data_IF_801920775509
#
_entry.id   IF_801920775509
#
_cell.length_a   1.000
_cell.length_b   1.000
_cell.length_c   1.000
_cell.angle_alpha   90.00
_cell.angle_beta   90.00
_cell.angle_gamma   90.00
#
_symmetry.space_group_name_H-M   'P 1'
#
loop_
_entity.id
_entity.type
_entity.pdbx_description
1 polymer ?
#
# COMPACT_ATOMS: atom_id res chain seq x y z
N UNK A 1 -28.85 11.82 28.75
CA UNK A 1 -28.79 12.55 29.76
C UNK A 1 -28.24 12.31 31.36
N UNK A 2 -27.29 12.20 31.60
CA UNK A 2 -26.57 11.57 32.75
C UNK A 2 -27.63 11.95 33.94
N UNK A 3 -27.90 11.18 34.61
CA UNK A 3 -29.17 11.04 35.91
C UNK A 3 -27.54 11.60 36.63
N UNK A 4 -27.40 12.94 36.83
CA UNK A 4 -26.59 13.32 37.97
C UNK A 4 -27.13 13.60 38.66
N UNK A 5 -26.43 12.75 40.16
CA UNK A 5 -27.25 13.11 41.24
C UNK A 5 -26.51 14.61 41.93
N UNK A 6 -27.28 15.60 42.09
CA UNK A 6 -26.94 16.74 42.80
C UNK A 6 -25.29 16.97 43.69
N UNK A 7 -24.84 17.62 43.47
CA UNK A 7 -23.31 17.52 44.04
C UNK A 7 -22.36 16.90 43.10
N UNK A 8 -22.27 15.74 42.05
CA UNK A 8 -21.60 15.23 41.79
C UNK A 8 -20.83 15.64 40.26
N UNK A 9 -19.28 16.01 40.53
CA UNK A 9 -18.61 16.39 39.58
C UNK A 9 -17.92 15.03 38.45
N UNK A 10 -17.96 15.27 37.03
CA UNK A 10 -16.80 14.99 36.12
C UNK A 10 -16.04 15.39 35.65
N UNK A 11 -15.06 14.35 35.63
CA UNK A 11 -13.74 15.29 34.70
C UNK A 11 -14.84 14.83 33.15
N UNK A 12 -14.50 15.56 32.29
CA UNK A 12 -14.75 16.23 31.16
C UNK A 12 -13.83 16.35 29.64
N UNK A 13 -12.67 15.97 30.47
CA UNK A 13 -11.22 15.60 29.63
C UNK A 13 -10.63 16.80 28.87
N UNK A 14 -11.07 18.10 28.86
CA UNK A 14 -10.54 19.24 29.22
C UNK A 14 -9.34 19.85 29.80
N UNK A 15 -8.02 20.46 29.14
CA UNK A 15 -7.53 20.56 30.13
C UNK A 15 -6.16 21.86 29.57
N UNK A 16 -5.33 22.46 30.17
CA UNK A 16 -4.72 23.46 29.22
C UNK A 16 -3.27 23.33 29.99
N UNK A 17 -3.15 21.88 30.90
CA UNK A 17 -1.62 21.22 31.74
C UNK A 17 -0.64 21.47 30.63
N UNK A 18 -0.70 21.45 29.51
CA UNK A 18 0.61 21.95 28.28
C UNK A 18 1.00 23.21 27.98
N UNK A 19 0.04 24.47 27.97
CA UNK A 19 -0.25 25.45 27.97
C UNK A 19 -0.82 26.33 28.30
N UNK A 20 -0.46 27.00 29.47
CA UNK A 20 -1.36 27.70 30.40
C UNK A 20 -2.46 28.71 29.83
N UNK A 21 -3.62 28.87 30.24
CA UNK A 21 -4.61 29.54 29.32
C UNK A 21 -5.07 28.93 28.20
N UNK A 22 -4.41 27.81 27.40
CA UNK A 22 -4.75 27.18 26.35
C UNK A 22 -5.24 26.02 26.34
N UNK A 23 -6.54 26.13 26.31
CA UNK A 23 -7.48 24.64 26.51
C UNK A 23 -7.62 23.65 25.89
N UNK A 24 -7.40 22.23 25.56
CA UNK A 24 -7.41 21.57 24.49
C UNK A 24 -8.24 20.00 25.54
N UNK A 25 -8.48 19.26 24.52
CA UNK A 25 -9.35 18.19 24.48
C UNK A 25 -8.02 17.17 24.94
N UNK A 26 -8.48 16.38 25.30
CA UNK A 26 -6.92 15.29 25.84
C UNK A 26 -6.37 14.70 25.02
N UNK A 27 -7.15 14.42 23.59
CA UNK A 27 -6.82 14.37 22.63
C UNK A 27 -6.14 15.01 21.52
N UNK A 28 -6.18 16.27 22.26
CA UNK A 28 -5.21 17.78 21.69
C UNK A 28 -5.94 18.42 21.13
N UNK A 29 -7.41 18.01 20.70
CA UNK A 29 -7.63 18.83 19.76
C UNK A 29 -8.23 20.20 20.01
N UNK A 30 -8.58 21.51 19.69
CA UNK A 30 -8.88 22.48 20.35
C UNK A 30 -10.30 22.28 20.70
N UNK A 31 -10.81 23.10 21.84
CA UNK A 31 -12.53 23.71 21.99
C UNK A 31 -12.89 24.31 20.94
N UNK A 32 -13.55 24.00 20.52
CA UNK A 32 -14.84 24.79 19.52
C UNK A 32 -16.15 25.51 20.17
N UNK A 33 -16.65 24.72 21.33
CA UNK A 33 -17.62 25.27 22.15
C UNK A 33 -17.12 25.34 23.86
N UNK A 34 -16.97 26.16 24.58
CA UNK A 34 -16.87 26.26 26.45
C UNK A 34 -17.99 26.92 26.55
N UNK A 35 -18.42 26.22 27.58
CA UNK A 35 -19.60 26.60 28.81
C UNK A 35 -19.05 26.84 30.23
N UNK A 36 -18.08 27.40 30.26
CA UNK A 36 -17.75 27.65 31.14
C UNK A 36 -18.65 28.63 32.43
N UNK A 37 -18.43 28.04 33.88
CA UNK A 37 -18.89 29.09 34.39
C UNK A 37 -18.50 30.49 34.87
N UNK A 38 -19.65 31.59 35.24
CA UNK A 38 -18.87 32.77 35.24
C UNK A 38 -17.78 33.29 36.34
N UNK A 39 -16.85 33.39 35.98
CA UNK A 39 -15.52 33.68 36.19
C UNK A 39 -14.65 32.71 35.91
N UNK A 40 -14.90 31.76 35.22
CA UNK A 40 -14.05 30.49 35.40
C UNK A 40 -13.56 30.23 33.61
N UNK A 41 -12.36 29.82 33.40
CA UNK A 41 -11.57 29.12 34.21
C UNK A 41 -10.74 29.98 34.86
N UNK A 42 -10.37 29.83 36.22
CA UNK A 42 -9.83 30.91 36.83
C UNK A 42 -8.21 30.71 37.51
N UNK A 43 -7.90 29.65 37.20
CA UNK A 43 -6.73 29.02 37.54
C UNK A 43 -6.77 28.75 39.43
N UNK A 44 -6.81 28.84 40.11
CA UNK A 44 -7.29 28.98 41.30
C UNK A 44 -5.98 28.08 41.77
N UNK A 45 -5.11 29.07 42.75
CA UNK A 45 -4.29 29.07 43.25
C UNK A 45 -2.85 28.53 42.35
N UNK A 46 -3.04 28.41 40.96
CA UNK A 46 -2.15 28.19 39.53
C UNK A 46 -1.78 26.56 39.40
N UNK A 47 -2.82 25.87 40.20
CA UNK A 47 -2.79 24.38 40.14
C UNK A 47 -3.75 23.79 39.17
N UNK A 48 -4.82 24.36 38.54
CA UNK A 48 -6.46 23.99 37.88
C UNK A 48 -6.16 23.77 36.69
N UNK A 49 -4.84 22.94 36.43
CA UNK A 49 -5.31 22.45 35.16
C UNK A 49 -6.05 21.56 34.04
N UNK A 50 -7.39 21.32 35.06
CA UNK A 50 -8.45 20.05 34.76
C UNK A 50 -9.58 20.36 34.63
N UNK A 51 -10.66 20.38 33.26
CA UNK A 51 -11.88 20.55 33.54
C UNK A 51 -12.88 19.74 33.34
N UNK A 52 -13.47 20.54 34.81
CA UNK A 52 -14.61 19.33 35.12
C UNK A 52 -16.53 19.62 34.63
N UNK A 53 -17.10 19.37 34.54
CA UNK A 53 -19.07 19.63 35.00
C UNK A 53 -18.98 19.80 36.09
N UNK A 54 -19.06 20.93 36.35
CA UNK A 54 -19.56 21.00 37.89
C UNK A 54 -21.39 21.34 38.03
N UNK A 55 -21.57 19.76 38.42
CA UNK A 55 -23.50 20.09 38.45
C UNK A 55 -23.79 19.63 39.70
N UNK A 56 -24.61 21.49 40.28
CA UNK A 56 -24.99 21.34 41.35
C UNK A 56 -26.46 21.88 41.22
N UNK A 57 -27.41 21.43 41.64
CA UNK A 57 -29.34 22.14 41.41
C UNK A 57 -29.79 22.19 40.35
N UNK A 58 -28.72 21.06 39.31
CA UNK A 58 -29.55 21.12 37.96
C UNK A 58 -28.98 22.16 37.15
N UNK A 59 -27.61 22.94 37.55
CA UNK A 59 -26.97 23.50 36.70
C UNK A 59 -25.55 22.69 36.57
N UNK A 60 -25.18 22.79 34.98
CA UNK A 60 -24.25 21.67 34.25
C UNK A 60 -23.41 22.58 33.40
N UNK A 61 -22.40 23.62 34.49
CA UNK A 61 -21.58 24.16 33.55
C UNK A 61 -19.74 24.02 33.81
N UNK A 62 -18.88 24.89 33.15
CA UNK A 62 -17.81 24.12 33.41
C UNK A 62 -17.02 24.92 34.58
N UNK A 63 -15.90 24.33 35.12
CA UNK A 63 -14.72 24.78 36.28
C UNK A 63 -13.60 23.93 35.87
N UNK A 64 -12.19 24.61 36.68
CA UNK A 64 -11.39 24.27 36.67
C UNK A 64 -10.85 23.58 37.81
N UNK A 65 -9.96 22.54 38.33
CA UNK A 65 -9.69 21.49 39.04
C UNK A 65 -8.71 21.00 39.75
N UNK A 66 -8.00 21.04 40.46
CA UNK A 66 -6.67 20.05 40.53
C UNK A 66 -7.00 18.82 39.78
N UNK A 67 -6.40 18.70 39.09
CA UNK A 67 -6.30 17.26 37.88
C UNK A 67 -6.17 15.32 38.96
N UNK A 68 -5.48 16.05 40.24
CA UNK A 68 -5.67 14.84 40.92
C UNK A 68 -6.67 14.51 41.81
N UNK A 69 -7.58 15.72 41.55
CA UNK A 69 -8.88 15.41 42.30
C UNK A 69 -9.74 14.18 42.29
N UNK A 70 -10.18 13.21 42.86
CA UNK A 70 -10.82 12.08 42.83
C UNK A 70 -12.76 11.96 42.25
N UNK A 71 -12.78 12.71 40.89
CA UNK A 71 -14.35 12.91 40.37
C UNK A 71 -13.87 11.40 39.22
N UNK A 72 -15.36 11.68 39.09
CA UNK A 72 -16.05 10.54 37.87
C UNK A 72 -15.71 10.92 36.82
N UNK A 73 -15.58 10.06 35.83
CA UNK A 73 -15.29 10.77 34.49
C UNK A 73 -16.83 10.37 33.69
N UNK A 74 -16.88 11.43 32.73
CA UNK A 74 -17.37 11.10 31.17
C UNK A 74 -16.58 10.33 30.48
N UNK A 75 -17.10 9.30 29.87
CA UNK A 75 -16.52 8.84 28.81
C UNK A 75 -17.09 9.14 27.31
N UNK A 76 -16.60 9.21 26.05
CA UNK A 76 -16.95 8.90 24.75
C UNK A 76 -16.60 7.59 24.56
N UNK A 77 -17.36 7.25 23.98
CA UNK A 77 -17.06 5.61 23.18
C UNK A 77 -17.71 5.48 21.81
N UNK A 78 -16.80 5.58 21.02
CA UNK A 78 -16.70 5.46 19.49
C UNK A 78 -18.04 4.37 18.82
N UNK A 79 -19.15 5.10 17.61
CA UNK A 79 -20.56 3.87 17.44
C UNK A 79 -19.66 3.45 16.08
N UNK A 80 -19.75 2.03 16.02
CA UNK A 80 -19.68 1.62 14.78
C UNK A 80 -20.59 1.70 14.13
N UNK A 81 -20.87 2.89 13.23
CA UNK A 81 -21.47 2.93 12.04
C UNK A 81 -21.67 2.19 11.21
N UNK A 82 -20.81 1.20 10.58
CA UNK A 82 -20.53 0.34 9.54
C UNK A 82 -20.95 -0.77 10.04
N UNK A 83 -21.03 -1.11 11.33
CA UNK A 83 -21.93 -2.39 11.76
C UNK A 83 -23.38 -2.71 11.85
N UNK A 84 -23.69 -0.99 11.07
CA UNK A 84 -25.43 -1.41 10.73
C UNK A 84 -25.82 -0.79 9.32
N UNK A 85 -26.22 -1.68 9.08
CA UNK A 85 -26.35 -1.12 6.78
C UNK A 85 -25.18 -1.02 6.09
N UNK A 86 -24.21 -1.37 6.92
CA UNK A 86 -22.43 -0.90 6.08
C UNK A 86 -22.37 0.37 6.16
N UNK A 87 -23.32 1.46 7.15
CA UNK A 87 -23.32 2.62 7.28
C UNK A 87 -24.23 3.58 6.20
N UNK A 88 -24.73 2.95 5.44
CA UNK A 88 -25.36 3.08 3.97
C UNK A 88 -24.85 3.18 3.05
N UNK A 89 -23.72 2.76 3.32
CA UNK A 89 -22.21 3.02 2.02
C UNK A 89 -22.81 1.50 1.04
N UNK A 90 -22.70 2.36 -0.26
CA UNK A 90 -22.41 1.56 -1.65
C UNK A 90 -21.57 0.03 -1.54
N UNK A 91 -20.52 0.58 -1.47
CA UNK A 91 -19.34 -0.85 -1.38
C UNK A 91 -18.36 -0.55 -0.26
N UNK A 92 -17.52 -0.67 0.67
CA UNK A 92 -16.87 -0.54 1.90
C UNK A 92 -17.25 0.40 2.60
N UNK A 93 -17.69 0.57 4.08
CA UNK A 93 -17.99 1.22 4.94
C UNK A 93 -16.22 1.45 5.93
N UNK A 94 -15.54 2.38 6.26
CA UNK A 94 -14.44 1.97 7.47
C UNK A 94 -14.87 3.19 8.44
N UNK A 95 -14.92 2.60 9.75
CA UNK A 95 -15.13 3.11 11.02
C UNK A 95 -13.76 3.55 11.04
N UNK A 96 -14.18 5.08 11.97
CA UNK A 96 -12.94 6.09 12.68
C UNK A 96 -13.54 6.63 13.74
N UNK A 97 -12.86 7.21 14.84
CA UNK A 97 -12.95 7.49 15.82
C UNK A 97 -14.15 8.42 16.03
N UNK A 98 -15.24 8.17 16.20
CA UNK A 98 -16.43 9.62 16.25
C UNK A 98 -17.00 9.65 14.69
N UNK A 99 -16.33 8.95 13.91
CA UNK A 99 -17.47 9.02 12.46
C UNK A 99 -17.20 7.51 11.73
N UNK A 100 -17.46 7.78 10.16
CA UNK A 100 -17.28 6.82 9.60
C UNK A 100 -17.38 7.18 8.02
N UNK A 101 -16.74 6.59 7.27
CA UNK A 101 -16.22 6.88 5.63
C UNK A 101 -16.65 5.90 4.96
N UNK A 102 -17.02 6.15 3.96
CA UNK A 102 -17.52 5.34 2.53
C UNK A 102 -16.21 5.34 1.77
N UNK A 103 -15.86 3.99 1.60
CA UNK A 103 -14.88 3.72 0.72
C UNK A 103 -14.89 3.16 -0.82
N UNK A 104 -15.16 3.75 -2.12
CA UNK A 104 -15.24 2.97 -3.15
C UNK A 104 -13.81 1.83 -3.62
N UNK A 105 -14.16 0.81 -4.47
CA UNK A 105 -13.58 0.04 -5.12
C UNK A 105 -12.89 0.60 -6.12
N UNK A 106 -11.76 -0.22 -6.33
CA UNK A 106 -10.63 0.30 -7.84
C UNK A 106 -11.85 0.40 -9.17
N UNK A 107 -11.61 1.24 -9.85
CA UNK A 107 -12.89 1.42 -11.18
C UNK A 107 -13.79 2.57 -10.23
N UNK A 108 -13.93 2.77 -9.10
CA UNK A 108 -15.22 3.64 -9.03
C UNK A 108 -14.92 4.93 -8.16
N UNK A 109 -15.26 5.91 -8.07
CA UNK A 109 -15.38 7.40 -7.42
C UNK A 109 -16.73 7.42 -6.47
N UNK A 110 -16.51 8.20 -5.03
CA UNK A 110 -17.67 8.60 -4.67
C UNK A 110 -18.15 9.57 -4.67
N UNK A 111 -19.40 9.33 -5.02
CA UNK A 111 -20.42 10.74 -5.44
C UNK A 111 -21.64 10.67 -4.22
N UNK A 112 -21.72 12.09 -3.46
CA UNK A 112 -21.92 12.38 -2.27
C UNK A 112 -21.22 11.60 -1.06
N UNK A 113 -21.90 11.02 -0.16
CA UNK A 113 -20.80 10.21 1.06
C UNK A 113 -21.28 8.94 1.18
N UNK A 114 -21.89 8.00 0.59
CA UNK A 114 -22.44 6.79 0.31
C UNK A 114 -22.44 5.94 -0.87
N UNK A 115 -22.45 6.59 -1.85
CA UNK A 115 -22.49 5.63 -3.47
C UNK A 115 -21.29 6.13 -4.32
N UNK A 116 -20.86 5.00 -4.44
CA UNK A 116 -19.62 4.86 -5.43
C UNK A 116 -20.18 4.34 -6.85
N UNK A 117 -19.39 5.42 -7.65
CA UNK A 117 -19.84 5.53 -9.47
C UNK A 117 -19.06 5.07 -9.95
N UNK A 118 -19.18 4.13 -11.05
CA UNK A 118 -17.99 3.81 -12.16
C UNK A 118 -17.58 5.01 -12.42
N UNK A 119 -16.16 5.04 -12.42
CA UNK A 119 -15.42 5.80 -12.90
C UNK A 119 -15.38 5.75 -14.91
N UNK A 120 -15.99 6.29 -15.95
CA UNK A 120 -15.63 6.35 -17.07
C UNK A 120 -14.19 6.73 -17.61
N UNK A 121 -13.35 5.92 -17.06
CA UNK A 121 -12.00 5.88 -18.05
C UNK A 121 -11.96 6.50 -19.56
N UNK A 122 -13.21 6.33 -20.05
CA UNK A 122 -13.13 6.65 -21.70
C UNK A 122 -13.53 7.68 -21.43
N UNK A 123 -14.03 8.30 -21.07
CA UNK A 123 -14.30 9.75 -21.07
C UNK A 123 -13.03 10.44 -20.83
N UNK A 124 -12.07 9.91 -20.47
CA UNK A 124 -10.50 11.08 -20.53
C UNK A 124 -9.43 10.25 -21.91
N UNK A 125 -9.20 10.74 -22.75
CA UNK A 125 -8.23 10.54 -23.48
C UNK A 125 -8.50 8.85 -24.08
N UNK A 126 -9.86 8.83 -24.66
CA UNK A 126 -10.27 7.84 -24.89
C UNK A 126 -9.63 6.41 -23.98
N UNK A 127 -9.70 6.41 -22.69
CA UNK A 127 -8.69 5.20 -21.94
C UNK A 127 -7.31 5.13 -22.43
N UNK A 128 -6.91 5.90 -22.86
CA UNK A 128 -5.58 5.67 -23.96
C UNK A 128 -5.40 4.29 -24.67
N UNK A 129 -6.93 4.07 -25.28
CA UNK A 129 -6.79 3.29 -26.26
C UNK A 129 -6.60 3.65 -27.80
N UNK A 130 -5.60 3.15 -28.74
CA UNK A 130 -5.58 3.39 -30.09
C UNK A 130 -6.78 3.89 -31.13
N UNK A 131 -8.13 3.00 -30.84
CA UNK A 131 -9.11 2.65 -31.36
C UNK A 131 -10.12 2.83 -30.62
N UNK A 132 -10.78 1.84 -30.76
CA UNK A 132 -12.05 2.32 -29.89
C UNK A 132 -11.93 2.17 -28.38
N UNK A 133 -12.96 2.85 -27.05
CA UNK A 133 -12.42 2.62 -25.87
C UNK A 133 -14.29 2.56 -25.30
N UNK A 134 -14.26 1.14 -24.74
CA UNK A 134 -15.73 0.73 -24.28
C UNK A 134 -15.79 0.79 -22.52
N UNK A 135 -16.61 1.78 -22.02
CA UNK A 135 -16.52 1.57 -20.41
C UNK A 135 -17.21 0.08 -19.78
N UNK A 136 -17.09 -0.34 -18.90
CA UNK A 136 -17.48 -1.47 -18.76
C UNK A 136 -17.73 -0.93 -16.56
N UNK A 137 -18.42 -1.90 -16.21
CA UNK A 137 -18.21 -1.54 -14.49
C UNK A 137 -17.15 -1.82 -13.89
N UNK A 138 -16.05 -1.13 -13.04
CA UNK A 138 -15.15 -1.03 -12.51
C UNK A 138 -14.28 -0.89 -13.47
N UNK A 139 -13.75 -0.62 -14.56
CA UNK A 139 -13.00 -1.14 -15.30
C UNK A 139 -13.56 -0.64 -16.93
N UNK A 140 -12.55 -0.39 -17.84
CA UNK A 140 -12.97 -0.65 -18.93
C UNK A 140 -11.75 -1.32 -20.32
N UNK A 141 -12.49 -0.95 -21.47
CA UNK A 141 -11.44 -2.02 -22.49
C UNK A 141 -11.01 -1.22 -23.79
N UNK A 142 -10.24 -1.59 -24.26
CA UNK A 142 -9.83 -0.88 -25.87
C UNK A 142 -10.37 -2.16 -26.71
N UNK A 143 -11.19 -1.86 -27.91
CA UNK A 143 -11.78 -2.40 -28.98
C UNK A 143 -11.06 -2.09 -30.38
N UNK A 144 -10.52 -3.39 -30.73
CA UNK A 144 -9.75 -3.06 -32.31
C UNK A 144 -10.95 -3.20 -33.15
N UNK A 145 -10.66 -2.12 -34.14
CA UNK A 145 -11.65 -2.22 -35.70
C UNK A 145 -11.07 -4.14 -36.05
N UNK A 146 -12.32 -4.39 -37.34
CA UNK A 146 -12.00 -5.21 -37.87
C UNK A 146 -10.41 -5.08 -38.60
N UNK A 147 -10.00 -6.64 -38.18
CA UNK A 147 -8.51 -7.03 -38.67
C UNK A 147 -7.12 -6.31 -38.08
N UNK A 148 -7.84 -6.09 -37.13
CA UNK A 148 -6.28 -5.47 -35.88
C UNK A 148 -7.24 -6.51 -34.58
N UNK A 149 -5.79 -6.84 -33.75
CA UNK A 149 -5.68 -6.92 -32.48
C UNK A 149 -4.99 -6.65 -31.54
N UNK A 150 -5.75 -6.58 -30.18
CA UNK A 150 -4.81 -5.84 -29.03
C UNK A 150 -3.73 -6.63 -28.60
N UNK A 151 -2.40 -5.11 -28.96
CA UNK A 151 -1.27 -6.02 -27.88
C UNK A 151 -0.93 -4.72 -26.96
N UNK A 152 -1.24 -6.14 -25.92
CA UNK A 152 -0.83 -5.10 -24.38
C UNK A 152 -2.10 -4.49 -24.13
N UNK A 153 -2.52 -3.65 -23.39
CA UNK A 153 -3.83 -3.41 -22.99
C UNK A 153 -4.64 -2.19 -23.63
N UNK A 154 -3.51 -1.09 -24.62
CA UNK A 154 -4.61 -0.33 -25.50
C UNK A 154 -3.75 0.28 -26.80
N UNK A 155 -2.94 -0.40 -27.02
CA UNK A 155 -3.00 -0.76 -28.85
C UNK A 155 -3.31 -1.70 -29.36
N UNK A 156 -3.38 -1.38 -30.54
CA UNK A 156 -3.82 -2.14 -31.78
C UNK A 156 -3.26 -1.98 -32.84
N UNK A 157 -2.88 -3.33 -33.28
CA UNK A 157 -2.09 -3.78 -34.23
C UNK A 157 -2.70 -4.66 -35.20
N UNK A 158 -1.87 -4.30 -36.43
CA UNK A 158 -2.59 -5.21 -37.73
C UNK A 158 -2.20 -6.46 -37.80
N UNK A 159 -3.07 -7.36 -38.06
CA UNK A 159 -1.90 -9.09 -37.99
C UNK A 159 -1.67 -9.30 -39.38
N UNK A 160 -1.83 -8.41 -40.50
CA UNK A 160 -1.20 -8.47 -41.44
C UNK A 160 -0.07 -7.59 -41.26
N UNK A 161 0.58 -6.56 -40.55
CA UNK A 161 1.51 -6.23 -40.62
C UNK A 161 2.59 -7.25 -39.82
N UNK A 162 2.25 -8.37 -40.05
CA UNK A 162 3.57 -9.12 -39.92
C UNK A 162 3.78 -8.97 -40.98
N UNK A 163 4.20 -7.67 -41.68
CA UNK A 163 5.23 -7.34 -42.62
C UNK A 163 6.62 -8.19 -42.00
N UNK A 164 7.20 -8.92 -42.52
CA UNK A 164 8.76 -9.28 -42.50
C UNK A 164 9.56 -8.02 -42.65
N UNK A 165 9.45 -7.20 -41.86
CA UNK A 165 9.72 -6.07 -41.69
C UNK A 165 10.94 -5.65 -40.80
N UNK A 166 11.99 -7.04 -41.26
CA UNK A 166 13.20 -6.41 -41.08
C UNK A 166 14.17 -7.52 -42.34
N UNK A 167 15.18 -6.93 -42.79
CA UNK A 167 15.39 -8.37 -44.00
C UNK A 167 16.40 -9.34 -42.67
N UNK A 168 16.41 -9.03 -41.63
CA UNK A 168 17.02 -9.82 -40.63
C UNK A 168 16.32 -11.47 -40.46
N UNK A 169 14.65 -10.95 -40.80
CA UNK A 169 14.26 -12.29 -40.60
C UNK A 169 13.87 -13.24 -41.75
N UNK A 170 14.44 -12.56 -43.24
CA UNK A 170 14.55 -13.82 -44.49
C UNK A 170 15.77 -13.95 -44.44
N UNK A 171 16.35 -13.46 -44.25
CA UNK A 171 18.05 -14.11 -43.32
C UNK A 171 18.11 -15.74 -42.62
N UNK A 172 16.90 -15.64 -41.61
CA UNK A 172 16.67 -16.57 -40.84
C UNK A 172 16.29 -17.66 -41.46
N UNK A 173 15.49 -17.98 -42.94
CA UNK A 173 14.69 -18.93 -43.80
C UNK A 173 15.09 -19.14 -44.70
N UNK A 174 16.45 -18.47 -45.45
CA UNK A 174 16.80 -18.86 -46.27
C UNK A 174 18.62 -18.91 -46.15
N UNK A 175 18.97 -18.83 -44.94
CA UNK A 175 20.01 -19.85 -44.50
C UNK A 175 19.83 -20.93 -44.55
N UNK A 176 20.09 -21.48 -45.64
CA UNK A 176 19.72 -23.63 -45.51
C UNK A 176 20.37 -23.97 -44.37
N UNK A 177 20.71 -25.18 -43.89
CA UNK A 177 21.23 -25.66 -43.20
C UNK A 177 23.29 -25.93 -43.10
N UNK A 178 23.47 -25.83 -43.99
CA UNK A 178 25.08 -25.38 -44.55
C UNK A 178 25.61 -24.66 -43.55
N UNK A 179 25.20 -23.78 -42.86
CA UNK A 179 25.44 -23.25 -41.65
C UNK A 179 25.97 -24.16 -40.55
N UNK A 180 24.89 -24.91 -40.53
CA UNK A 180 24.92 -26.36 -39.22
C UNK A 180 25.88 -27.03 -39.74
N UNK A 181 25.47 -27.80 -40.68
CA UNK A 181 26.46 -28.75 -40.92
C UNK A 181 28.00 -28.62 -41.38
N UNK A 182 28.48 -27.52 -41.42
CA UNK A 182 29.64 -26.30 -41.59
C UNK A 182 30.33 -25.91 -40.19
N UNK A 183 29.60 -26.00 -39.02
CA UNK A 183 29.65 -26.36 -38.04
C UNK A 183 30.22 -27.58 -37.24
N UNK A 184 28.85 -28.41 -37.60
CA UNK A 184 29.21 -29.75 -37.13
C UNK A 184 30.83 -30.19 -37.66
N UNK A 185 31.07 -29.99 -39.43
CA UNK A 185 32.08 -31.04 -39.62
C UNK A 185 33.35 -30.10 -39.04
N UNK A 186 33.65 -28.86 -38.81
CA UNK A 186 34.25 -28.11 -38.23
C UNK A 186 34.57 -28.45 -36.59
N UNK A 187 33.35 -28.96 -35.81
CA UNK A 187 33.66 -29.40 -34.19
C UNK A 187 34.12 -30.94 -34.38
N UNK A 188 33.56 -32.04 -35.41
CA UNK A 188 34.31 -33.31 -35.40
C UNK A 188 35.39 -33.24 -36.25
N UNK A 189 36.10 -32.41 -36.61
CA UNK A 189 37.39 -32.27 -37.37
C UNK A 189 38.05 -32.29 -36.35
N UNK A 190 37.69 -30.77 -35.10
CA UNK A 190 38.32 -30.53 -34.00
C UNK A 190 38.64 -31.72 -33.11
N UNK A 191 37.24 -32.27 -32.84
CA UNK A 191 37.47 -33.57 -31.81
C UNK A 191 38.32 -34.58 -32.71
N UNK A 192 38.62 -34.98 -33.45
CA UNK A 192 39.51 -35.84 -34.47
C UNK A 192 40.81 -35.40 -34.46
N UNK A 193 40.91 -33.90 -34.05
CA UNK A 193 42.31 -33.24 -34.08
C UNK A 193 42.81 -33.68 -32.36
N UNK A 194 41.50 -32.90 -31.75
CA UNK A 194 41.70 -33.17 -30.09
C UNK A 194 42.37 -34.59 -29.69
N UNK A 195 41.29 -35.83 -30.43
CA UNK A 195 42.05 -37.28 -30.00
C UNK A 195 43.31 -37.77 -30.37
N UNK A 196 43.40 -37.20 -31.90
CA UNK A 196 45.07 -37.11 -32.24
C UNK A 196 46.31 -36.96 -31.00
N UNK A 197 45.78 -35.38 -31.05
CA UNK A 197 46.80 -34.70 -30.03
C UNK A 197 47.02 -35.57 -29.04
N UNK A 198 45.75 -36.21 -28.02
CA UNK A 198 45.53 -36.60 -26.94
C UNK A 198 46.48 -37.93 -27.20
N UNK A 199 46.09 -38.87 -27.88
CA UNK A 199 47.23 -40.11 -27.93
C UNK A 199 49.14 -39.93 -28.71
N UNK A 200 49.18 -38.66 -29.22
CA UNK A 200 50.39 -38.38 -28.85
C UNK A 200 50.91 -37.94 -27.43
N UNK A 201 50.63 -38.23 -26.34
CA UNK A 201 50.85 -37.45 -25.24
C UNK A 201 50.79 -38.72 -24.42
N UNK A 202 51.23 -40.43 -24.51
CA UNK A 202 51.52 -41.19 -23.90
C UNK A 202 52.59 -41.91 -24.30
N UNK A 203 53.45 -41.04 -24.58
CA UNK A 203 55.47 -42.14 -24.08
C UNK A 203 55.85 -41.25 -22.47
N UNK A 204 55.83 -42.25 -21.66
CA UNK A 204 56.51 -42.34 -20.74
C UNK A 204 58.16 -41.66 -20.58
N UNK A 205 58.62 -40.81 -19.75
CA UNK A 205 59.94 -40.64 -19.47
C UNK A 205 60.03 -40.89 -17.92
N UNK A 206 60.95 -42.07 -17.58
CA UNK A 206 61.35 -42.53 -16.79
C UNK A 206 62.09 -41.43 -16.06
N UNK A 207 62.46 -40.30 -15.09
CA UNK A 207 63.46 -40.24 -13.88
C UNK A 207 62.92 -39.46 -12.81
N UNK A 208 63.50 -40.36 -11.88
CA UNK A 208 63.94 -39.28 -10.45
C UNK A 208 62.85 -39.69 -9.23
N UNK A 209 62.62 -40.41 -8.56
CA UNK A 209 62.95 -40.66 -6.86
C UNK A 209 64.21 -39.92 -6.37
N UNK A 210 63.64 -39.49 -5.39
CA UNK A 210 63.83 -39.87 -4.00
C UNK A 210 62.85 -38.77 -3.10
N UNK A 211 62.98 -39.24 -1.18
CA UNK A 211 62.35 -40.30 -0.62
C UNK A 211 61.22 -39.43 -0.48
N UNK A 212 60.22 -40.31 0.77
CA UNK A 212 59.68 -39.66 1.87
C UNK A 212 60.05 -39.50 3.21
N UNK A 213 59.83 -39.46 4.82
CA UNK A 213 58.44 -39.06 4.53
C UNK A 213 58.31 -37.84 5.92
N UNK A 214 56.78 -36.96 6.07
CA UNK A 214 56.65 -36.91 7.65
C UNK A 214 54.80 -36.75 7.66
N UNK A 215 54.19 -37.99 8.17
CA UNK A 215 52.67 -37.61 8.56
C UNK A 215 52.56 -36.55 9.48
N UNK A 216 51.12 -35.89 9.30
CA UNK A 216 50.33 -35.95 10.72
C UNK A 216 49.17 -34.81 10.42
N UNK A 217 48.25 -35.81 10.08
CA UNK A 217 47.05 -35.81 10.88
C UNK A 217 46.37 -34.66 11.36
N UNK A 218 45.31 -34.47 11.51
CA UNK A 218 44.00 -33.58 11.96
C UNK A 218 44.05 -32.79 12.52
N UNK A 219 42.91 -31.92 12.31
CA UNK A 219 42.59 -31.41 13.26
C UNK A 219 41.11 -30.23 12.77
N UNK A 220 40.42 -30.43 13.07
CA UNK A 220 38.59 -30.15 13.05
C UNK A 220 38.73 -28.77 14.68
N UNK A 221 38.10 -27.92 13.64
CA UNK A 221 37.10 -27.37 14.89
C UNK A 221 36.06 -26.62 14.04
#
# INVERSE_FOLDING_TARGET
MALGHSGTHYWIGCTDRQIEGIWRWSDGSSLSYTNWAPTQPDNADGIQDCGILYSIYGYAQWDDTECSTPYFFICQTDINECSNDNGGCSHNCENTDGSYRCICQDGYQLSGLTDCRDINECSNDNGGCSHNCKNTDGSYRCICQDGYQLSGLTDCRDEDDKTPGTLENILSSVVPPITTIVVVILIVIAIIFAISKYKNKTTPDNSNSPPPPYSQRMAWK
#
